data_IF_674104231581
#
_entry.id   IF_674104231581
#
_cell.length_a   1.000
_cell.length_b   1.000
_cell.length_c   1.000
_cell.angle_alpha   90.00
_cell.angle_beta   90.00
_cell.angle_gamma   90.00
#
_symmetry.space_group_name_H-M   'P 1'
#
loop_
_entity.id
_entity.type
_entity.pdbx_description
1 polymer ?
#
# COMPACT_ATOMS: atom_id res chain seq x y z
N UNK A 1 27.61 -32.09 -1.60
CA UNK A 1 26.95 -31.08 -2.57
C UNK A 1 26.16 -30.00 -1.89
N UNK A 2 25.28 -30.15 -0.89
CA UNK A 2 24.41 -29.76 -0.39
C UNK A 2 24.81 -28.65 0.89
N UNK A 3 25.64 -28.74 1.60
CA UNK A 3 26.19 -28.02 2.63
C UNK A 3 26.76 -26.88 1.67
N UNK A 4 27.24 -26.75 0.58
CA UNK A 4 27.99 -26.01 0.01
C UNK A 4 26.84 -24.89 -0.39
N UNK A 5 25.94 -25.27 -1.32
CA UNK A 5 25.26 -24.84 -1.49
C UNK A 5 24.05 -23.88 -0.82
N UNK A 6 23.54 -24.45 0.78
CA UNK A 6 23.36 -23.50 1.88
C UNK A 6 24.44 -22.45 1.90
N UNK A 7 25.25 -22.70 2.28
CA UNK A 7 26.68 -21.62 2.30
C UNK A 7 26.54 -20.58 1.49
N UNK A 8 26.29 -20.75 0.06
CA UNK A 8 26.56 -19.99 -0.91
C UNK A 8 25.28 -19.54 -1.41
N UNK A 9 23.95 -19.81 -0.71
CA UNK A 9 22.47 -18.95 -0.81
C UNK A 9 22.78 -18.16 0.99
N UNK A 10 23.60 -18.61 1.81
CA UNK A 10 23.44 -17.71 3.00
C UNK A 10 24.68 -16.60 2.58
N UNK A 11 25.68 -16.48 1.98
CA UNK A 11 26.68 -15.71 1.36
C UNK A 11 25.86 -14.43 0.61
N UNK A 12 25.28 -15.28 -0.23
CA UNK A 12 24.09 -13.98 -1.50
C UNK A 12 22.94 -13.30 -0.55
N UNK A 13 22.28 -14.06 0.39
CA UNK A 13 21.24 -14.00 1.19
C UNK A 13 21.78 -12.45 2.27
N UNK A 14 23.07 -13.01 2.79
CA UNK A 14 23.89 -11.88 3.64
C UNK A 14 24.22 -10.29 2.79
N UNK A 15 24.91 -10.81 1.62
CA UNK A 15 25.34 -9.70 0.88
C UNK A 15 23.68 -8.59 0.46
N UNK A 16 22.86 -9.33 0.45
CA UNK A 16 21.21 -8.58 0.11
C UNK A 16 20.89 -8.34 0.89
N UNK A 17 21.10 -8.52 2.32
CA UNK A 17 20.63 -7.80 3.51
C UNK A 17 21.35 -6.69 3.76
N UNK A 18 22.66 -6.87 3.63
CA UNK A 18 23.63 -5.65 3.93
C UNK A 18 23.56 -4.58 2.75
N UNK A 19 23.36 -4.76 1.41
CA UNK A 19 22.54 -3.77 0.43
C UNK A 19 21.17 -3.02 1.26
N UNK A 20 20.51 -3.49 1.43
CA UNK A 20 19.35 -3.13 2.32
C UNK A 20 19.16 -2.12 3.28
N UNK A 21 20.35 -2.52 4.48
CA UNK A 21 20.24 -1.90 5.28
C UNK A 21 21.74 -0.91 5.64
N UNK A 22 22.10 -0.76 4.80
CA UNK A 22 23.00 0.40 4.36
C UNK A 22 22.72 1.02 2.87
N UNK A 23 21.66 0.95 2.79
CA UNK A 23 20.80 1.18 2.06
C UNK A 23 21.71 1.87 0.54
N UNK A 24 23.17 0.67 -0.09
CA UNK A 24 23.65 0.80 -0.72
C UNK A 24 23.37 0.92 -2.60
N UNK A 25 21.72 1.09 -2.38
CA UNK A 25 21.50 0.96 -3.57
C UNK A 25 20.63 2.36 -3.86
N UNK A 26 20.09 2.91 -4.77
CA UNK A 26 18.92 3.78 -5.03
C UNK A 26 17.49 3.42 -4.61
N UNK A 27 17.42 1.85 -4.96
CA UNK A 27 15.90 1.92 -5.16
C UNK A 27 16.25 0.16 -4.27
N UNK A 28 14.85 -0.04 -3.65
CA UNK A 28 15.33 -1.56 -3.24
C UNK A 28 14.89 -2.71 -3.65
N UNK A 29 14.35 -2.42 -4.81
CA UNK A 29 14.78 -3.89 -5.91
C UNK A 29 15.57 -4.38 -6.65
N UNK A 30 17.07 -3.29 -6.41
CA UNK A 30 17.78 -3.32 -7.10
C UNK A 30 18.92 -4.80 -6.15
N UNK A 31 19.14 -4.64 -5.20
CA UNK A 31 19.43 -5.92 -4.65
C UNK A 31 18.67 -6.90 -4.84
N UNK A 32 17.30 -7.03 -4.65
CA UNK A 32 16.55 -8.12 -5.03
C UNK A 32 17.13 -8.85 -6.50
N UNK A 33 17.10 -8.36 -7.71
CA UNK A 33 17.76 -8.44 -8.43
C UNK A 33 19.15 -8.88 -8.85
N UNK A 34 19.95 -8.17 -8.43
CA UNK A 34 21.26 -8.84 -7.52
C UNK A 34 21.16 -10.78 -7.05
N UNK A 35 20.53 -10.48 -5.82
CA UNK A 35 20.20 -12.39 -5.29
C UNK A 35 19.68 -13.12 -6.27
N UNK A 36 18.80 -13.03 -7.33
CA UNK A 36 17.89 -13.48 -8.06
C UNK A 36 19.02 -13.69 -9.29
N UNK A 37 20.12 -12.87 -9.97
CA UNK A 37 20.81 -13.34 -10.75
C UNK A 37 22.01 -13.87 -10.23
N UNK A 38 22.32 -14.39 -8.56
CA UNK A 38 23.24 -14.72 -8.04
C UNK A 38 22.86 -16.27 -7.89
N UNK A 39 21.75 -15.97 -7.22
CA UNK A 39 20.85 -17.53 -7.27
C UNK A 39 21.26 -18.43 -8.50
N UNK A 40 20.48 -17.48 -10.21
CA UNK A 40 20.14 -18.19 -11.30
C UNK A 40 21.71 -18.72 -11.29
N UNK A 41 22.74 -18.34 -11.22
CA UNK A 41 23.83 -18.22 -11.95
C UNK A 41 25.20 -19.27 -11.49
N UNK A 42 24.77 -19.59 -9.80
CA UNK A 42 25.11 -20.75 -8.72
C UNK A 42 24.48 -21.69 -9.17
N UNK A 43 23.20 -21.86 -10.32
CA UNK A 43 22.24 -22.94 -9.86
C UNK A 43 22.12 -23.74 -8.72
N UNK A 44 21.33 -22.69 -7.53
CA UNK A 44 21.08 -22.99 -6.48
C UNK A 44 19.50 -23.42 -6.36
N UNK A 45 19.03 -23.18 -7.74
CA UNK A 45 17.28 -23.65 -7.42
C UNK A 45 17.51 -23.38 -8.91
N UNK A 46 16.13 -24.43 -9.82
CA UNK A 46 15.57 -24.24 -11.01
C UNK A 46 14.94 -22.58 -11.14
N UNK A 47 15.20 -22.26 -12.28
CA UNK A 47 14.78 -20.90 -12.34
C UNK A 47 12.95 -21.00 -12.09
N UNK A 48 12.45 -22.15 -12.23
CA UNK A 48 10.93 -22.39 -11.39
C UNK A 48 10.54 -22.23 -10.42
N UNK A 49 11.64 -22.13 -10.03
CA UNK A 49 11.67 -21.80 -8.29
C UNK A 49 11.96 -20.49 -7.82
N UNK A 50 13.06 -20.13 -8.35
CA UNK A 50 13.91 -19.10 -8.12
C UNK A 50 13.07 -17.65 -8.55
N UNK A 51 11.92 -17.95 -9.64
CA UNK A 51 11.31 -16.57 -10.43
C UNK A 51 9.99 -17.29 -9.94
N UNK A 52 9.82 -18.14 -8.97
CA UNK A 52 8.11 -18.49 -8.91
C UNK A 52 7.33 -17.14 -7.81
N UNK A 53 7.84 -16.13 -7.46
CA UNK A 53 7.46 -15.33 -6.66
C UNK A 53 6.76 -14.50 -8.15
N UNK A 54 6.82 -14.55 -8.76
CA UNK A 54 6.90 -13.69 -10.01
C UNK A 54 5.21 -14.28 -10.73
N UNK A 55 4.94 -15.21 -10.67
CA UNK A 55 3.90 -15.93 -10.57
C UNK A 55 3.22 -16.35 -9.48
N UNK A 56 3.02 -15.38 -8.50
CA UNK A 56 2.55 -15.23 -7.07
C UNK A 56 1.13 -14.83 -7.32
N UNK A 57 -0.06 -15.07 -6.68
CA UNK A 57 -1.48 -14.14 -6.32
C UNK A 57 -1.31 -12.80 -5.90
N UNK A 58 -0.12 -13.20 -4.62
CA UNK A 58 0.13 -11.52 -4.20
C UNK A 58 0.75 -10.68 -5.01
N UNK A 59 1.54 -11.28 -6.05
CA UNK A 59 2.21 -10.44 -7.24
C UNK A 59 1.07 -9.90 -7.97
N UNK A 60 0.12 -10.74 -8.63
CA UNK A 60 -1.12 -10.28 -9.23
C UNK A 60 -1.96 -9.36 -8.66
N UNK A 61 -2.19 -9.73 -7.28
CA UNK A 61 -2.92 -8.61 -6.20
C UNK A 61 -2.57 -7.10 -6.10
N UNK A 62 -1.09 -7.23 -5.55
CA UNK A 62 -0.29 -5.95 -5.76
C UNK A 62 -0.48 -4.96 -7.01
N UNK A 63 -0.38 -5.67 -8.52
CA UNK A 63 -0.52 -5.28 -9.66
C UNK A 63 -1.76 -4.50 -10.20
N UNK A 64 -2.87 -5.34 -9.61
CA UNK A 64 -4.18 -4.71 -10.06
C UNK A 64 -4.44 -3.70 -8.96
N UNK A 65 -4.16 -3.43 -7.60
CA UNK A 65 -4.88 -2.75 -6.82
C UNK A 65 -3.91 -1.60 -7.14
N UNK A 66 -2.66 -1.39 -7.41
CA UNK A 66 -2.14 -0.39 -7.92
C UNK A 66 -2.89 0.36 -9.17
N UNK A 67 -3.32 -0.24 -10.32
CA UNK A 67 -3.87 0.08 -11.34
C UNK A 67 -5.04 0.55 -10.48
N UNK A 68 -5.87 0.18 -10.01
CA UNK A 68 -6.65 0.89 -9.26
C UNK A 68 -6.48 1.76 -8.32
N UNK A 69 -5.38 1.91 -7.80
CA UNK A 69 -5.47 3.46 -6.83
C UNK A 69 -4.76 4.41 -7.99
N UNK A 70 -4.43 4.16 -9.10
CA UNK A 70 -4.13 4.65 -10.24
C UNK A 70 -5.30 5.93 -10.70
N UNK A 71 -6.70 4.51 -11.49
CA UNK A 71 -7.67 5.19 -11.88
C UNK A 71 -8.28 6.45 -10.49
N UNK A 72 -8.18 5.49 -9.11
CA UNK A 72 -8.82 6.37 -8.24
C UNK A 72 -8.12 7.59 -7.96
N UNK A 73 -6.83 7.94 -8.10
CA UNK A 73 -6.25 9.31 -7.90
C UNK A 73 -6.25 9.77 -9.14
N UNK A 74 -6.36 9.36 -10.36
CA UNK A 74 -6.35 10.31 -11.92
C UNK A 74 -7.51 10.84 -12.43
N UNK A 75 -9.15 10.11 -11.43
CA UNK A 75 -10.24 10.86 -11.75
C UNK A 75 -10.77 11.39 -10.90
N UNK A 76 -10.14 12.03 -9.72
CA UNK A 76 -10.01 13.01 -8.78
C UNK A 76 -11.57 12.71 -7.50
N UNK A 77 -11.63 11.74 -7.88
CA UNK A 77 -13.32 11.61 -7.12
C UNK A 77 -12.48 11.18 -5.13
N UNK A 78 -11.16 11.11 -5.18
CA UNK A 78 -11.08 11.12 -3.53
C UNK A 78 -10.78 12.47 -2.95
N UNK A 79 -10.29 13.26 -4.18
CA UNK A 79 -10.44 15.14 -3.30
C UNK A 79 -11.75 15.35 -3.51
N UNK A 80 -12.85 15.05 -3.95
CA UNK A 80 -13.66 15.17 -3.97
C UNK A 80 -14.80 14.48 -2.87
N UNK A 81 -14.78 13.05 -2.55
CA UNK A 81 -14.72 12.63 -1.34
C UNK A 81 -14.08 13.37 -0.04
N UNK A 82 -13.10 13.82 -0.07
CA UNK A 82 -12.45 14.64 1.09
C UNK A 82 -13.30 15.75 1.16
N UNK A 83 -13.41 16.95 0.19
CA UNK A 83 -14.33 18.35 0.16
C UNK A 83 -15.71 17.97 1.01
N UNK A 84 -16.02 16.59 0.59
CA UNK A 84 -17.35 16.21 1.14
C UNK A 84 -17.54 15.91 2.89
N UNK A 85 -16.54 15.18 3.36
CA UNK A 85 -16.10 14.65 4.75
C UNK A 85 -15.76 16.36 5.63
N UNK A 86 -14.93 17.54 4.96
CA UNK A 86 -14.49 18.63 5.58
C UNK A 86 -16.21 19.67 5.88
N UNK A 87 -17.25 19.64 4.48
CA UNK A 87 -18.62 19.73 4.43
C UNK A 87 -19.12 19.81 5.90
N UNK A 88 -19.32 18.69 6.37
CA UNK A 88 -20.11 18.19 7.87
C UNK A 88 -18.89 18.38 9.06
N UNK A 89 -17.82 18.82 8.88
CA UNK A 89 -16.79 18.96 10.18
C UNK A 89 -16.88 20.54 10.43
N UNK A 90 -16.88 20.23 12.28
CA UNK A 90 -17.04 21.39 12.95
C UNK A 90 -16.11 22.53 12.53
N UNK A 91 -16.35 23.23 13.08
CA UNK A 91 -15.19 24.88 12.59
C UNK A 91 -14.64 24.49 14.18
N UNK A 92 -13.48 23.83 14.29
CA UNK A 92 -12.68 23.79 15.53
C UNK A 92 -10.75 23.55 15.32
N UNK A 93 -10.12 24.22 15.97
CA UNK A 93 -8.58 23.07 15.99
C UNK A 93 -8.70 22.46 16.10
N UNK A 94 -9.18 21.18 16.97
CA UNK A 94 -9.43 19.74 16.67
C UNK A 94 -9.91 19.22 15.92
N UNK A 95 -10.93 19.54 15.45
CA UNK A 95 -11.17 19.27 13.94
C UNK A 95 -11.11 19.39 13.00
N UNK A 96 -10.02 20.79 12.97
CA UNK A 96 -9.13 21.18 11.61
C UNK A 96 -8.23 19.77 11.77
N UNK A 97 -7.19 19.49 12.69
CA UNK A 97 -6.28 18.64 12.00
C UNK A 97 -6.63 17.26 12.10
N UNK A 98 -7.61 16.91 13.13
CA UNK A 98 -8.12 16.00 12.82
C UNK A 98 -8.90 15.48 11.78
N UNK A 99 -9.76 16.52 10.25
CA UNK A 99 -10.14 15.81 9.61
C UNK A 99 -8.93 15.62 8.50
N UNK A 100 -7.89 16.07 8.16
CA UNK A 100 -6.49 16.00 7.62
C UNK A 100 -6.13 14.59 8.28
N UNK A 101 -6.11 14.62 9.16
CA UNK A 101 -5.95 12.66 9.53
C UNK A 101 -6.83 11.86 9.03
N UNK A 102 -8.44 12.15 9.54
CA UNK A 102 -9.12 11.18 9.35
C UNK A 102 -9.57 11.31 7.64
N UNK A 103 -8.86 11.96 6.80
CA UNK A 103 -9.30 11.82 5.56
C UNK A 103 -7.87 10.96 4.93
N UNK A 104 -6.94 10.95 5.40
CA UNK A 104 -5.69 9.64 5.55
C UNK A 104 -6.40 8.47 5.61
N UNK A 105 -6.80 8.70 7.22
CA UNK A 105 -7.46 6.96 7.24
C UNK A 105 -8.06 6.60 6.46
N UNK A 106 -9.19 7.35 5.66
CA UNK A 106 -10.13 6.82 5.16
C UNK A 106 -9.66 6.56 3.59
N UNK A 107 -8.65 7.20 3.08
CA UNK A 107 -8.18 7.08 1.73
C UNK A 107 -7.25 5.28 2.08
N UNK A 108 -6.98 5.40 2.86
CA UNK A 108 -5.70 3.85 3.36
C UNK A 108 -6.63 3.07 2.61
N UNK A 109 -7.67 2.67 3.13
CA UNK A 109 -8.18 1.00 2.39
C UNK A 109 -8.65 1.01 0.92
N UNK A 110 -8.80 2.35 0.46
CA UNK A 110 -9.05 2.65 -1.01
C UNK A 110 -7.59 2.93 -1.83
N UNK A 111 -6.55 3.64 -1.38
CA UNK A 111 -5.41 3.72 -1.72
C UNK A 111 -4.53 3.26 -1.23
N UNK A 112 -3.59 2.24 -2.34
CA UNK A 112 -3.05 1.40 -1.80
C UNK A 112 -1.31 1.64 -1.32
N UNK A 113 -1.12 2.70 -2.06
CA UNK A 113 0.46 3.33 -2.16
C UNK A 113 0.26 4.64 -0.96
N UNK A 114 1.16 4.75 0.03
CA UNK A 114 1.14 5.87 0.86
C UNK A 114 1.46 7.12 0.07
N UNK A 115 2.27 6.71 -0.75
CA UNK A 115 2.74 8.54 -1.79
C UNK A 115 1.48 8.87 -2.40
N UNK A 116 0.47 8.01 -3.40
CA UNK A 116 -0.76 8.48 -3.95
C UNK A 116 -1.49 8.77 -3.02
N UNK A 117 -1.85 8.52 -1.70
CA UNK A 117 -2.51 8.94 -0.60
C UNK A 117 -1.94 10.68 -0.45
N UNK A 118 -0.61 10.45 0.21
CA UNK A 118 0.07 11.77 -0.14
C UNK A 118 -0.28 12.67 -1.15
N UNK A 119 -0.02 12.56 -2.35
CA UNK A 119 -0.36 13.45 -3.53
C UNK A 119 -1.77 13.85 -3.70
N UNK A 120 -2.96 12.85 -2.66
CA UNK A 120 -4.36 13.41 -2.94
C UNK A 120 -5.06 14.31 -2.03
N UNK A 121 -3.72 14.61 -1.08
CA UNK A 121 -4.43 15.24 0.76
C UNK A 121 -3.40 16.33 0.44
N UNK A 122 -2.11 16.20 -0.43
CA UNK A 122 -1.54 17.71 -0.43
C UNK A 122 -2.01 18.95 -1.24
N UNK A 123 -2.38 19.31 -2.00
CA UNK A 123 -3.65 20.18 -2.92
C UNK A 123 -4.23 20.77 -1.43
N UNK A 124 -4.93 19.62 -0.91
CA UNK A 124 -5.98 20.04 0.55
C UNK A 124 -5.34 20.79 1.98
N UNK A 125 -4.07 20.19 2.36
CA UNK A 125 -3.20 20.66 2.88
C UNK A 125 -2.73 21.87 2.78
N UNK A 126 -2.42 22.29 1.82
CA UNK A 126 -1.80 23.33 0.83
C UNK A 126 -3.13 24.38 1.43
N UNK A 127 -4.41 24.52 0.76
CA UNK A 127 -5.59 24.95 0.80
C UNK A 127 -5.69 25.62 2.22
N UNK A 128 -5.64 24.33 3.08
CA UNK A 128 -5.76 24.51 4.77
C UNK A 128 -4.96 25.92 5.27
N UNK A 129 -3.38 25.72 5.36
CA UNK A 129 -2.43 26.16 5.25
C UNK A 129 -2.56 27.72 4.45
N UNK A 130 -3.46 27.74 3.28
CA UNK A 130 -3.26 29.17 3.08
C UNK A 130 -5.06 29.63 3.59
N UNK A 131 -5.48 29.51 3.81
CA UNK A 131 -6.43 29.54 3.90
C UNK A 131 -6.52 30.13 5.91
N UNK A 132 -5.49 29.37 6.49
CA UNK A 132 -5.21 29.66 8.03
C UNK A 132 -3.97 30.99 8.00
N UNK A 133 -3.62 31.49 6.84
CA UNK A 133 -2.73 32.13 7.18
C UNK A 133 -1.23 31.50 7.56
N UNK A 134 -1.32 30.72 7.69
CA UNK A 134 0.43 29.82 8.32
C UNK A 134 1.14 30.08 7.22
N UNK A 135 2.54 30.61 8.00
CA UNK A 135 3.60 30.77 7.40
C UNK A 135 4.63 29.35 6.80
N UNK A 136 4.99 28.92 5.78
CA UNK A 136 5.19 27.48 5.60
C UNK A 136 6.22 26.73 6.73
N UNK A 137 6.97 27.56 7.36
CA UNK A 137 7.82 26.92 8.71
C UNK A 137 7.41 27.51 9.83
N UNK A 138 6.44 27.55 10.52
CA UNK A 138 5.13 27.58 11.35
C UNK A 138 5.04 26.36 12.43
N UNK A 139 5.21 26.18 13.46
CA UNK A 139 4.16 25.12 14.47
C UNK A 139 2.90 24.61 13.95
N UNK A 140 1.78 25.55 13.56
CA UNK A 140 0.66 25.07 12.52
C UNK A 140 0.70 24.77 11.65
N UNK A 141 1.24 24.65 10.83
CA UNK A 141 2.41 24.17 9.78
C UNK A 141 2.06 22.98 9.62
N UNK A 142 3.42 22.92 10.73
CA UNK A 142 4.04 21.69 11.09
C UNK A 142 3.10 20.30 11.56
N UNK A 143 2.07 21.20 12.63
CA UNK A 143 0.67 20.19 13.37
C UNK A 143 0.19 19.91 12.11
N UNK A 144 -0.25 20.76 11.39
CA UNK A 144 -1.18 20.28 10.29
C UNK A 144 -0.34 18.84 9.35
N UNK A 145 0.40 19.26 8.67
CA UNK A 145 1.48 18.63 7.72
C UNK A 145 1.56 16.97 8.70
N UNK A 146 1.90 17.45 9.85
CA UNK A 146 2.05 15.86 10.55
C UNK A 146 0.87 15.51 10.56
N UNK A 147 -0.48 16.00 11.23
CA UNK A 147 -1.58 15.50 11.00
C UNK A 147 -1.70 14.15 9.94
N UNK A 148 -1.64 15.15 8.82
CA UNK A 148 -1.81 14.98 7.51
C UNK A 148 -1.09 13.66 6.89
N UNK A 149 0.08 13.41 7.38
CA UNK A 149 1.38 12.53 6.47
C UNK A 149 1.24 11.39 7.85
N UNK A 150 0.75 11.39 9.21
CA UNK A 150 0.04 10.38 9.91
C UNK A 150 -1.58 9.92 9.67
N UNK A 151 -2.02 10.72 9.22
CA UNK A 151 -3.40 10.18 8.73
C UNK A 151 -3.12 9.32 7.40
N UNK A 152 -2.12 9.62 6.52
CA UNK A 152 -2.36 9.02 4.95
C UNK A 152 -1.13 7.64 5.41
N UNK A 153 -0.36 7.16 6.63
CA UNK A 153 0.32 6.44 6.66
C UNK A 153 0.52 5.13 8.11
N UNK A 154 -0.51 5.79 9.19
CA UNK A 154 -0.56 5.40 9.97
C UNK A 154 -1.02 4.28 9.89
N UNK A 155 -2.23 3.85 9.24
CA UNK A 155 -2.95 2.52 9.15
C UNK A 155 -2.84 1.77 8.33
N UNK A 156 -1.94 2.07 7.43
CA UNK A 156 -1.27 1.11 6.36
C UNK A 156 -1.51 -0.20 6.56
N UNK A 157 -0.71 -0.64 7.59
CA UNK A 157 -0.54 -1.96 8.23
C UNK A 157 -2.06 -2.54 8.29
N UNK A 158 -3.21 -1.56 9.19
CA UNK A 158 -4.30 -1.65 9.47
C UNK A 158 -5.29 -2.60 8.11
N UNK A 159 -5.37 -2.45 7.06
CA UNK A 159 -5.97 -2.66 5.86
C UNK A 159 -4.98 -3.62 4.76
N UNK A 160 -5.64 -4.57 4.58
CA UNK A 160 -4.75 -5.42 3.45
C UNK A 160 -4.19 -4.86 2.57
N UNK A 161 -5.53 -3.90 2.06
CA UNK A 161 -4.86 -3.14 1.04
C UNK A 161 -4.34 -1.42 1.01
N UNK A 162 -4.20 -1.27 2.18
CA UNK A 162 -3.70 -0.20 2.64
C UNK A 162 -1.82 -0.01 2.48
N UNK A 163 -1.48 -1.27 2.52
CA UNK A 163 -0.19 -1.26 1.97
C UNK A 163 0.03 -2.58 0.53
N UNK A 164 0.97 -2.63 -0.52
CA UNK A 164 1.23 -3.24 -0.83
C UNK A 164 2.83 -4.43 -0.06
N UNK A 165 3.05 -3.81 0.83
CA UNK A 165 3.91 -5.11 1.89
C UNK A 165 3.18 -5.92 2.80
N UNK A 166 1.56 -5.25 2.68
CA UNK A 166 0.90 -6.43 3.16
C UNK A 166 0.19 -7.71 2.68
N UNK A 167 0.47 -7.36 1.24
CA UNK A 167 0.05 -8.40 0.12
C UNK A 167 2.08 -9.33 0.10
N UNK A 168 3.19 -8.39 0.42
CA UNK A 168 4.17 -9.40 0.74
C UNK A 168 4.18 -10.22 1.46
N UNK A 169 4.11 -9.99 2.72
CA UNK A 169 3.73 -10.28 4.30
C UNK A 169 2.76 -11.98 4.24
N UNK A 170 1.33 -11.50 3.53
CA UNK A 170 0.43 -12.31 3.12
C UNK A 170 1.01 -13.70 2.37
N UNK A 171 1.89 -12.86 0.98
CA UNK A 171 2.84 -13.71 0.26
C UNK A 171 4.00 -14.75 0.49
N UNK A 172 4.05 -14.60 1.97
CA UNK A 172 5.40 -15.08 2.38
C UNK A 172 4.78 -16.32 3.59
N UNK A 173 3.18 -16.46 4.26
CA UNK A 173 2.59 -17.01 4.92
C UNK A 173 2.72 -18.55 4.27
N UNK A 174 2.87 -19.27 4.75
CA UNK A 174 2.34 -21.14 4.09
C UNK A 174 0.82 -20.62 3.64
N UNK A 175 0.33 -21.12 2.48
CA UNK A 175 -0.87 -21.44 1.98
C UNK A 175 -2.18 -21.68 2.99
N UNK A 176 -1.88 -22.63 4.13
CA UNK A 176 -3.23 -23.09 4.89
C UNK A 176 -3.76 -21.75 5.81
N UNK A 177 -2.49 -20.75 6.10
CA UNK A 177 -2.58 -19.37 6.88
C UNK A 177 -3.44 -18.76 5.82
N UNK A 178 -2.65 -18.64 4.79
CA UNK A 178 -3.05 -17.54 3.70
C UNK A 178 -4.45 -17.43 3.23
N UNK A 179 -5.06 -18.61 3.07
CA UNK A 179 -6.22 -18.82 3.23
C UNK A 179 -7.70 -18.20 4.06
N UNK A 180 -6.69 -18.23 5.13
CA UNK A 180 -7.60 -17.66 6.54
C UNK A 180 -7.66 -16.13 6.54
N UNK A 181 -7.02 -15.50 6.41
CA UNK A 181 -6.81 -14.11 6.01
C UNK A 181 -7.05 -13.81 4.73
N UNK A 182 -8.51 -12.90 5.07
CA UNK A 182 -9.07 -12.51 4.16
C UNK A 182 -9.54 -11.21 4.43
N UNK A 183 -9.55 -10.25 3.53
CA UNK A 183 -9.49 -8.88 3.91
C UNK A 183 -10.15 -7.92 5.18
N UNK A 184 -11.26 -8.75 5.26
CA UNK A 184 -12.18 -8.37 6.33
C UNK A 184 -11.61 -9.11 8.07
N UNK A 185 -11.20 -10.16 7.88
CA UNK A 185 -10.40 -11.08 8.83
C UNK A 185 -9.16 -10.47 9.46
N UNK A 186 -7.88 -9.61 8.21
CA UNK A 186 -6.68 -9.04 8.42
C UNK A 186 -7.27 -7.66 9.45
N UNK A 187 -8.38 -6.75 8.78
CA UNK A 187 -8.80 -5.60 9.47
C UNK A 187 -9.07 -6.06 10.59
N UNK A 188 -10.04 -6.92 11.38
CA UNK A 188 -10.62 -7.65 12.62
C UNK A 188 -8.98 -7.78 13.37
N UNK A 189 -8.25 -8.49 13.07
CA UNK A 189 -6.97 -8.78 13.59
C UNK A 189 -5.89 -7.47 13.86
N UNK A 190 -6.17 -6.59 12.57
CA UNK A 190 -5.31 -5.62 13.22
C UNK A 190 -6.49 -4.43 13.90
N UNK A 191 -7.30 -4.54 14.24
CA UNK A 191 -8.15 -3.66 14.97
C UNK A 191 -7.64 -3.25 16.32
N UNK A 192 -7.26 -4.45 17.30
CA UNK A 192 -6.47 -3.87 18.34
C UNK A 192 -5.57 -2.78 18.44
N UNK A 193 -4.11 -3.09 17.38
CA UNK A 193 -3.47 -2.14 16.65
C UNK A 193 -4.08 -0.92 16.43
N UNK A 194 -4.37 -1.10 15.46
CA UNK A 194 -5.43 0.10 14.83
C UNK A 194 -5.56 1.51 16.00
N UNK A 195 -6.43 0.57 17.34
CA UNK A 195 -6.97 1.62 18.10
C UNK A 195 -6.00 2.24 18.81
N UNK A 196 -5.11 0.96 19.57
CA UNK A 196 -3.96 1.16 20.72
C UNK A 196 -3.31 2.68 19.63
N UNK A 197 -2.73 2.19 18.75
CA UNK A 197 -2.67 3.65 17.54
C UNK A 197 -3.27 4.77 17.69
N UNK A 198 -4.62 4.90 17.06
CA UNK A 198 -5.32 5.91 17.42
C UNK A 198 -4.98 6.64 18.46
N UNK A 199 -5.31 5.81 19.40
CA UNK A 199 -5.29 6.53 20.92
C UNK A 199 -4.21 7.54 21.21
N UNK A 200 -2.83 6.37 21.01
CA UNK A 200 -1.81 7.04 21.04
C UNK A 200 -1.66 8.74 20.51
N UNK A 201 -2.03 8.51 19.31
CA UNK A 201 -1.73 9.49 18.19
C UNK A 201 -2.51 10.61 18.73
N UNK A 202 -3.74 10.44 19.60
CA UNK A 202 -4.77 11.39 20.15
C UNK A 202 -3.91 11.98 21.08
N UNK A 203 -3.07 11.08 22.02
CA UNK A 203 -2.43 11.58 23.24
C UNK A 203 -1.44 12.45 22.63
N UNK A 204 -0.43 11.90 22.12
CA UNK A 204 0.91 12.68 21.33
C UNK A 204 0.18 14.04 20.94
N UNK A 205 -0.99 14.39 20.16
CA UNK A 205 -1.63 15.19 19.33
C UNK A 205 -1.65 16.20 21.02
N UNK A 206 -2.57 15.58 21.83
CA UNK A 206 -2.53 16.58 23.09
C UNK A 206 -1.53 16.96 23.83
N UNK A 207 -0.84 16.31 24.15
CA UNK A 207 0.16 16.89 24.36
C UNK A 207 1.36 17.80 23.86
N UNK A 208 1.45 17.39 22.71
CA UNK A 208 2.72 18.33 21.77
C UNK A 208 1.93 19.53 21.19
N UNK A 209 0.58 19.61 21.10
CA UNK A 209 0.19 20.84 19.95
C UNK A 209 -1.36 21.16 20.55
N UNK A 210 -1.41 21.50 21.83
CA UNK A 210 -2.50 21.93 22.61
C UNK A 210 -2.33 23.57 22.82
N UNK A 211 -1.39 24.58 22.20
CA UNK A 211 -1.45 25.70 21.56
C UNK A 211 -1.65 26.41 20.66
N UNK A 212 -2.06 27.10 19.71
CA UNK A 212 -2.51 27.28 18.57
C UNK A 212 -3.62 28.24 18.45
N UNK A 213 -3.55 28.92 16.98
CA UNK A 213 -4.74 29.73 17.08
C UNK A 213 -5.99 29.18 15.98
N UNK A 214 -7.55 29.54 16.39
CA UNK A 214 -8.58 28.92 15.83
C UNK A 214 -8.43 28.73 13.95
N UNK A 215 -8.64 27.59 13.90
CA UNK A 215 -8.63 27.95 12.00
C UNK A 215 -9.96 28.97 11.80
N UNK A 216 -9.43 29.36 10.67
CA UNK A 216 -10.09 30.55 9.82
C UNK A 216 -10.58 29.88 8.59
N UNK A 217 -11.06 28.43 8.64
CA UNK A 217 -11.48 27.92 7.18
C UNK A 217 -12.85 28.28 6.72
N UNK A 218 -13.17 29.11 5.83
CA UNK A 218 -15.05 29.65 5.63
C UNK A 218 -15.40 28.29 5.06
N UNK A 219 -16.38 27.68 6.22
CA UNK A 219 -17.11 26.95 4.81
C UNK A 219 -17.60 26.73 3.25
N UNK A 220 -17.80 28.07 3.23
CA UNK A 220 -17.98 28.99 1.94
C UNK A 220 -16.77 27.93 0.98
N UNK A 221 -15.75 28.29 1.11
CA UNK A 221 -14.20 28.02 0.49
C UNK A 221 -14.65 26.85 -0.03
N UNK A 222 -14.62 25.16 0.72
CA UNK A 222 -15.17 24.11 0.53
C UNK A 222 -16.39 23.81 -0.35
N UNK A 223 -17.42 24.88 -0.12
CA UNK A 223 -18.82 24.61 -0.78
C UNK A 223 -18.31 25.27 -2.29
N UNK A 224 -17.14 26.57 -2.43
CA UNK A 224 -17.20 26.69 -3.29
C UNK A 224 -15.75 25.67 -4.52
N UNK A 225 -15.21 25.01 -3.74
CA UNK A 225 -14.49 24.05 -4.23
C UNK A 225 -15.57 23.14 -4.91
N UNK A 226 -16.32 22.56 -3.91
CA UNK A 226 -17.46 21.31 -4.63
C UNK A 226 -18.10 21.98 -5.85
N UNK A 227 -18.75 23.35 -5.82
CA UNK A 227 -19.42 23.42 -6.79
C UNK A 227 -18.69 24.03 -8.17
N UNK A 228 -17.94 24.45 -8.25
CA UNK A 228 -16.56 24.31 -8.87
C UNK A 228 -16.50 22.91 -9.70
N UNK A 229 -16.18 21.99 -9.08
CA UNK A 229 -16.13 20.58 -9.45
C UNK A 229 -17.20 19.96 -9.82
N UNK A 230 -18.72 20.23 -9.77
CA UNK A 230 -19.73 20.12 -10.50
C UNK A 230 -20.23 18.72 -10.70
N UNK A 231 -21.04 18.76 -10.98
CA UNK A 231 -21.52 16.89 -10.86
C UNK A 231 -20.34 15.86 -11.24
N UNK A 232 -20.98 14.61 -10.96
CA UNK A 232 -19.84 13.55 -10.93
C UNK A 232 -19.38 13.58 -12.45
N UNK A 233 -18.17 13.29 -13.11
CA UNK A 233 -17.93 13.05 -14.56
C UNK A 233 -17.95 11.59 -14.78
N UNK A 234 -17.52 11.61 -15.76
CA UNK A 234 -16.98 10.22 -16.31
C UNK A 234 -16.10 9.69 -15.77
N UNK A 235 -14.29 9.83 -15.48
CA UNK A 235 -13.46 9.37 -14.72
C UNK A 235 -14.02 9.14 -13.42
N UNK A 236 -14.92 10.03 -12.65
CA UNK A 236 -14.97 9.61 -11.02
C UNK A 236 -16.19 8.62 -11.18
N UNK A 237 -17.00 8.63 -12.29
CA UNK A 237 -17.92 7.21 -12.41
C UNK A 237 -17.64 6.02 -12.47
N UNK A 238 -16.41 5.95 -13.14
CA UNK A 238 -15.64 4.54 -13.42
C UNK A 238 -14.80 4.34 -12.50
N UNK A 239 -14.10 5.06 -11.61
CA UNK A 239 -13.30 4.82 -10.51
C UNK A 239 -13.97 4.32 -9.27
N UNK A 240 -15.40 4.78 -9.25
CA UNK A 240 -16.36 4.70 -8.02
C UNK A 240 -17.24 3.17 -8.46
N UNK A 241 -17.07 2.66 -9.93
CA UNK A 241 -17.71 1.84 -10.08
C UNK A 241 -16.61 0.39 -10.31
N UNK A 242 -15.46 0.69 -10.24
CA UNK A 242 -14.51 -0.30 -10.45
C UNK A 242 -13.73 -0.22 -8.47
N UNK A 243 -14.21 0.60 -8.14
CA UNK A 243 -13.81 0.51 -6.51
C UNK A 243 -15.07 -0.80 -5.60
N UNK A 244 -16.48 0.06 -6.65
CA UNK A 244 -17.47 -1.12 -6.17
C UNK A 244 -17.36 -2.26 -6.73
N UNK A 245 -16.92 -2.51 -7.47
CA UNK A 245 -16.84 -4.12 -8.37
C UNK A 245 -15.59 -4.91 -7.69
N UNK A 246 -14.49 -4.46 -7.72
CA UNK A 246 -13.52 -5.12 -6.51
C UNK A 246 -13.87 -5.38 -5.27
N UNK A 247 -14.65 -4.08 -4.38
CA UNK A 247 -15.21 -4.69 -3.36
C UNK A 247 -16.35 -5.76 -3.19
N UNK A 248 -17.23 -5.88 -3.98
CA UNK A 248 -18.36 -6.02 -4.18
C UNK A 248 -17.65 -7.95 -4.91
N UNK A 249 -16.88 -8.16 -5.61
CA UNK A 249 -16.21 -8.88 -6.03
C UNK A 249 -15.39 -9.88 -4.31
N UNK A 250 -14.71 -8.84 -3.19
CA UNK A 250 -14.24 -9.41 -2.56
C UNK A 250 -15.14 -9.86 -1.94
N UNK A 251 -15.86 -9.31 -1.21
CA UNK A 251 -17.44 -9.59 -0.85
C UNK A 251 -18.27 -10.92 -1.04
N UNK A 252 -17.69 -11.18 -1.80
CA UNK A 252 -18.49 -12.27 -3.12
C UNK A 252 -17.62 -13.41 -3.10
N UNK A 253 -16.40 -13.24 -2.71
CA UNK A 253 -15.54 -14.30 -2.84
C UNK A 253 -15.66 -15.81 -2.37
N UNK A 254 -16.50 -15.56 -1.18
CA UNK A 254 -16.96 -16.87 -0.89
C UNK A 254 -18.17 -17.39 -1.07
N UNK A 255 -18.73 -16.81 -2.40
CA UNK A 255 -19.95 -17.51 -3.06
C UNK A 255 -19.67 -17.78 -4.25
N UNK A 256 -18.67 -17.53 -5.50
CA UNK A 256 -18.28 -17.72 -6.79
C UNK A 256 -16.56 -18.93 -6.17
N UNK A 257 -16.24 -18.79 -4.83
CA UNK A 257 -14.45 -19.53 -4.88
C UNK A 257 -13.48 -19.34 -5.75
N UNK A 258 -13.73 -17.86 -6.02
CA UNK A 258 -12.44 -17.48 -7.08
C UNK A 258 -11.55 -16.53 -6.31
N UNK A 259 -10.28 -16.69 -6.33
CA UNK A 259 -8.79 -16.26 -5.51
C UNK A 259 -8.71 -14.61 -5.68
N UNK A 260 -8.95 -13.70 -4.61
CA UNK A 260 -8.74 -12.49 -4.29
C UNK A 260 -8.48 -11.66 -5.57
N UNK A 261 -6.67 -12.62 -5.60
CA UNK A 261 -6.11 -11.73 -6.94
C UNK A 261 -6.02 -12.03 -8.04
N UNK A 262 -7.46 -12.93 -8.31
CA UNK A 262 -7.82 -12.91 -9.71
C UNK A 262 -9.18 -11.98 -10.12
N UNK A 263 -9.43 -11.82 -8.84
CA UNK A 263 -10.62 -10.77 -8.82
C UNK A 263 -10.47 -9.51 -9.28
N UNK A 264 -8.84 -9.05 -8.88
CA UNK A 264 -8.56 -7.88 -9.04
C UNK A 264 -8.19 -7.68 -10.66
N UNK A 265 -7.47 -8.80 -10.83
CA UNK A 265 -6.79 -8.87 -12.07
C UNK A 265 -8.23 -8.59 -13.05
N UNK A 266 -9.44 -9.59 -12.67
CA UNK A 266 -10.03 -8.99 -13.58
C UNK A 266 -10.80 -7.24 -13.66
N UNK A 267 -10.82 -6.78 -12.29
CA UNK A 267 -11.66 -5.24 -12.75
C UNK A 267 -9.75 -4.64 -13.41
N UNK A 268 -8.90 -4.71 -13.35
CA UNK A 268 -8.07 -3.91 -13.69
C UNK A 268 -7.78 -4.31 -15.57
N UNK A 269 -7.92 -5.57 -15.60
CA UNK A 269 -8.24 -6.07 -17.16
C UNK A 269 -9.59 -5.27 -17.99
N UNK A 270 -10.71 -4.96 -17.21
CA UNK A 270 -11.78 -4.35 -17.19
C UNK A 270 -11.26 -2.49 -17.53
N UNK A 271 -10.43 -2.18 -16.57
CA UNK A 271 -10.10 -0.84 -16.82
C UNK A 271 -9.27 -0.36 -17.74
N UNK A 272 -8.16 -1.42 -18.26
CA UNK A 272 -7.37 -1.21 -19.58
C UNK A 272 -8.61 -1.63 -21.15
N UNK A 273 -9.39 -2.48 -20.94
CA UNK A 273 -9.58 -2.81 -21.70
C UNK A 273 -10.76 -1.52 -22.31
N UNK A 274 -11.17 -0.80 -21.22
CA UNK A 274 -12.10 0.15 -21.08
C UNK A 274 -11.33 1.80 -21.99
N UNK A 275 -9.77 1.29 -21.95
CA UNK A 275 -9.56 2.70 -22.07
C UNK A 275 -9.29 4.03 -20.73
N UNK A 276 -9.82 3.50 -19.92
CA UNK A 276 -9.91 4.35 -18.70
C UNK A 276 -8.64 4.62 -17.90
N UNK A 277 -7.49 4.06 -18.67
CA UNK A 277 -6.48 4.72 -18.32
C UNK A 277 -5.98 5.59 -19.27
N UNK A 278 -6.67 7.00 -19.64
CA UNK A 278 -6.91 8.10 -20.48
C UNK A 278 -5.65 9.12 -20.24
N UNK A 279 -4.78 9.27 -20.07
CA UNK A 279 -3.82 10.26 -19.34
C UNK A 279 -2.73 9.72 -19.19
N UNK A 280 -2.81 8.26 -18.39
CA UNK A 280 -1.56 8.31 -17.65
C UNK A 280 -0.65 7.10 -18.19
N UNK A 281 0.34 7.36 -17.96
CA UNK A 281 1.96 6.21 -18.46
C UNK A 281 1.71 5.42 -17.78
N UNK A 282 0.67 4.01 -17.33
CA UNK A 282 0.33 2.96 -16.74
C UNK A 282 1.98 2.39 -16.15
N UNK A 283 3.13 2.66 -16.94
CA UNK A 283 4.35 2.34 -16.73
C UNK A 283 5.52 3.48 -15.28
N UNK A 284 4.61 4.62 -15.57
CA UNK A 284 4.82 6.13 -14.35
C UNK A 284 3.46 5.82 -12.83
N UNK A 285 2.66 5.56 -13.25
CA UNK A 285 1.65 5.30 -12.48
C UNK A 285 1.75 3.87 -11.84
N UNK A 286 2.34 2.88 -11.79
CA UNK A 286 2.20 1.33 -11.20
C UNK A 286 3.49 1.47 -10.75
N UNK A 287 3.92 1.16 -9.36
CA UNK A 287 4.92 0.93 -8.92
C UNK A 287 5.75 -0.45 -9.16
N UNK A 288 5.84 -0.64 -10.46
CA UNK A 288 7.08 -1.46 -10.81
C UNK A 288 8.57 -1.73 -10.22
N UNK A 289 8.85 -1.07 -9.54
CA UNK A 289 10.20 -1.22 -8.68
C UNK A 289 9.54 -2.10 -7.71
N UNK A 290 8.30 -1.97 -6.74
CA UNK A 290 7.84 -2.50 -5.45
C UNK A 290 7.60 -4.01 -6.29
N UNK A 291 7.12 -4.08 -7.31
CA UNK A 291 6.23 -5.73 -8.16
C UNK A 291 7.91 -6.23 -8.14
N UNK A 292 8.96 -6.12 -8.85
CA UNK A 292 9.90 -6.95 -9.11
C UNK A 292 10.21 -7.03 -7.38
N UNK A 293 10.62 -6.26 -6.32
CA UNK A 293 10.91 -6.24 -4.97
C UNK A 293 9.95 -8.01 -4.41
N UNK A 294 8.89 -7.57 -4.70
CA UNK A 294 8.06 -8.47 -4.54
C UNK A 294 7.82 -9.84 -4.60
N UNK A 295 7.99 -9.64 -5.95
CA UNK A 295 8.70 -11.28 -6.77
C UNK A 295 9.83 -11.53 -6.55
N UNK A 296 10.59 -10.26 -6.56
CA UNK A 296 12.36 -11.18 -5.81
C UNK A 296 12.19 -11.94 -4.95
N UNK A 297 12.04 -11.19 -3.77
CA UNK A 297 11.84 -11.51 -2.47
C UNK A 297 11.12 -12.67 -2.11
N UNK A 298 10.20 -13.39 -2.83
CA UNK A 298 9.11 -14.39 -2.59
C UNK A 298 10.24 -15.18 -3.06
N UNK A 299 10.83 -15.54 -4.28
CA UNK A 299 11.65 -15.95 -5.07
C UNK A 299 13.10 -16.54 -4.29
N UNK A 300 13.19 -15.59 -3.75
CA UNK A 300 14.11 -15.68 -2.81
C UNK A 300 14.12 -17.29 -1.63
N UNK A 301 12.96 -16.19 -0.97
CA UNK A 301 12.61 -17.43 0.03
C UNK A 301 12.08 -18.65 -0.54
N UNK A 302 11.40 -18.66 -1.66
CA UNK A 302 11.18 -20.25 -2.11
C UNK A 302 12.28 -20.98 -2.34
N UNK A 303 13.46 -20.07 -2.77
CA UNK A 303 14.65 -21.02 -3.36
C UNK A 303 15.67 -21.57 -1.80
N UNK A 304 15.37 -20.31 -0.98
CA UNK A 304 15.86 -20.77 0.98
C UNK A 304 15.26 -22.28 1.40
N UNK A 305 13.67 -22.31 0.85
CA UNK A 305 13.13 -23.71 1.39
C UNK A 305 13.68 -24.63 0.36
N UNK A 306 14.13 -25.16 -0.70
CA UNK A 306 14.26 -25.42 -1.76
C UNK A 306 15.54 -26.10 -1.49
N UNK A 307 16.47 -24.76 -1.16
CA UNK A 307 17.68 -25.41 -0.43
C UNK A 307 18.29 -26.09 0.85
N UNK A 308 17.15 -25.74 1.93
CA UNK A 308 17.30 -26.75 2.89
C UNK A 308 16.51 -27.99 3.17
N UNK A 309 15.40 -27.97 1.91
CA UNK A 309 14.45 -29.25 1.92
C UNK A 309 15.87 -29.96 1.29
N UNK A 310 16.35 -29.83 0.03
CA UNK A 310 17.63 -30.74 -0.51
C UNK A 310 18.73 -31.00 0.66
N UNK A 311 19.17 -29.95 1.42
CA UNK A 311 20.26 -30.10 1.92
C UNK A 311 19.94 -31.30 3.34
N UNK A 312 18.48 -31.35 4.05
CA UNK A 312 17.73 -31.76 5.04
C UNK A 312 17.49 -33.23 4.83
N UNK A 313 17.23 -33.66 3.27
CA UNK A 313 16.71 -35.27 2.61
C UNK A 313 18.55 -35.93 2.79
N UNK A 314 19.22 -34.97 2.77
CA UNK A 314 20.73 -36.00 2.59
C UNK A 314 20.95 -36.64 3.79
N UNK A 315 20.88 -35.93 5.30
CA UNK A 315 21.10 -36.63 6.09
C UNK A 315 20.28 -37.53 6.55
N UNK A 316 19.34 -37.83 6.17
CA UNK A 316 18.64 -39.23 6.15
C UNK A 316 19.14 -40.26 5.74
N UNK A 317 20.14 -40.42 4.75
CA UNK A 317 20.65 -41.04 3.31
C UNK A 317 22.18 -41.29 4.12
N UNK A 318 22.49 -41.07 4.99
CA UNK A 318 23.81 -41.28 5.81
C UNK A 318 24.08 -42.21 6.66
N UNK A 319 22.84 -42.71 7.62
CA UNK A 319 22.81 -43.32 8.77
C UNK A 319 22.58 -44.78 8.29
N UNK A 320 22.31 -45.67 6.70
CA UNK A 320 22.00 -46.71 6.55
C UNK A 320 23.34 -47.69 6.21
#
# INVERSE_FOLDING_TARGET
MTCLNSRLFLSVFSVTIVMWVFRLSAADFIPCILALLSLLFLELAPPLVALSGFATGSFFMALSVFGLGTVLTSSGISYRVILIILKYLPKSRFWCAFSIFFTGLLLTPLVPTPGSRVSIVSPLLLDMSEALGHKPVGQEATQLSAAAHTGVTFFSTSFLSGSAYNFLILGLLPLQVREQFSWEYWAMAAAVTAVVMFVFYMIMRALMYRHGAPPRWSREQVKAQLAVLGPLNMKEWVAVAGVALFVLGLATSSIHKVDTPWIGLAVLYLFLFLGFFTGGNIQQDINWPFLIYLGGLIGIVNTMSYVVWTSGSAHTCSDD
#
